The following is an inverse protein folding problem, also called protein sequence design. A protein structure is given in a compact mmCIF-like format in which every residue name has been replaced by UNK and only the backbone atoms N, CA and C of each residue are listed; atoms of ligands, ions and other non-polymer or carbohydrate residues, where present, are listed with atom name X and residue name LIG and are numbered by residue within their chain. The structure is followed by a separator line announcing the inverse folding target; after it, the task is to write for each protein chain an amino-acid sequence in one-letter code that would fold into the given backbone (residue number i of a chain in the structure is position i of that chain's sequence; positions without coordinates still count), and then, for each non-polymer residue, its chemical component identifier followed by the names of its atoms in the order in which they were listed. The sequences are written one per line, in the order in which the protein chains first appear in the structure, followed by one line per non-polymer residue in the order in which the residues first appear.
data_IF_379236865986
#
_entry.id   IF_379236865986
#
_cell.length_a   1.000
_cell.length_b   1.000
_cell.length_c   1.000
_cell.angle_alpha   90.00
_cell.angle_beta   90.00
_cell.angle_gamma   90.00
#
_symmetry.space_group_name_H-M   'P 1'
#
loop_
_entity.id
_entity.type
_entity.pdbx_description
1 polymer ?
#
# COMPACT_ATOMS: atom_id res chain seq x y z
N UNK A 1 -12.79 -6.97 3.22
CA UNK A 1 -14.15 -7.70 3.64
C UNK A 1 -13.79 -8.59 4.49
N UNK A 2 -14.50 -8.40 5.77
CA UNK A 2 -13.99 -9.86 6.90
C UNK A 2 -15.30 -10.92 6.63
N UNK A 3 -15.03 -11.61 5.67
CA UNK A 3 -16.29 -12.69 5.22
C UNK A 3 -16.14 -13.68 6.53
N UNK A 4 -17.22 -14.00 7.09
CA UNK A 4 -17.10 -14.63 7.87
C UNK A 4 -16.64 -14.91 8.93
N UNK A 5 -16.32 -14.10 9.67
CA UNK A 5 -15.57 -13.82 10.82
C UNK A 5 -13.95 -14.00 10.86
N UNK A 6 -13.92 -14.33 9.14
CA UNK A 6 -12.16 -13.84 8.57
C UNK A 6 -11.86 -12.42 9.22
N UNK A 7 -11.44 -11.94 9.91
CA UNK A 7 -10.57 -10.96 10.76
C UNK A 7 -9.39 -11.05 11.03
N UNK A 8 -8.95 -10.57 9.57
CA UNK A 8 -7.32 -10.57 9.66
C UNK A 8 -7.15 -8.64 10.25
N UNK A 9 -6.10 -8.44 10.93
CA UNK A 9 -5.55 -7.10 11.50
C UNK A 9 -5.33 -6.14 10.21
N UNK A 10 -5.28 -6.93 8.63
CA UNK A 10 -5.13 -6.11 7.61
C UNK A 10 -3.59 -5.93 7.61
N UNK A 11 -3.00 -5.96 8.27
CA UNK A 11 -1.51 -5.93 8.54
C UNK A 11 -0.61 -7.08 7.39
N UNK A 12 -1.12 -8.21 7.28
CA UNK A 12 -0.76 -9.34 6.58
C UNK A 12 -1.36 -9.03 4.86
N UNK A 13 -1.59 -8.03 4.50
CA UNK A 13 -2.01 -7.62 3.14
C UNK A 13 -0.78 -6.95 2.94
N UNK A 14 0.14 -5.87 4.01
CA UNK A 14 0.83 -5.30 3.52
C UNK A 14 1.92 -5.90 2.70
N UNK A 15 2.23 -6.76 2.97
CA UNK A 15 3.25 -7.52 2.07
C UNK A 15 2.77 -8.06 0.09
N UNK A 16 1.57 -8.48 0.57
CA UNK A 16 0.91 -8.10 -0.84
C UNK A 16 0.95 -7.13 -1.46
N UNK A 17 0.87 -6.15 -0.86
CA UNK A 17 0.72 -4.68 -1.51
C UNK A 17 2.52 -4.54 -2.54
N UNK A 18 3.31 -4.84 -1.53
CA UNK A 18 4.52 -4.50 -2.03
C UNK A 18 5.12 -5.26 -2.68
N UNK A 19 4.97 -6.74 -2.92
CA UNK A 19 5.28 -7.89 -3.50
C UNK A 19 4.43 -8.55 -4.84
N UNK A 20 3.43 -8.36 -4.96
CA UNK A 20 2.02 -8.47 -5.58
C UNK A 20 1.79 -7.45 -6.59
N UNK A 21 1.17 -6.75 -5.70
CA UNK A 21 0.81 -5.55 -6.27
C UNK A 21 1.56 -4.73 -6.69
N UNK A 22 2.73 -4.31 -6.07
CA UNK A 22 3.93 -3.42 -6.48
C UNK A 22 5.07 -3.96 -6.92
N UNK A 23 5.83 -4.65 -6.49
CA UNK A 23 7.26 -5.08 -7.36
C UNK A 23 7.12 -5.96 -8.62
N UNK A 24 6.00 -7.05 -8.57
CA UNK A 24 5.91 -7.87 -9.74
C UNK A 24 5.07 -6.92 -10.48
N UNK A 25 4.38 -6.31 -10.51
CA UNK A 25 3.33 -5.68 -11.52
C UNK A 25 4.27 -4.15 -11.74
N UNK A 26 5.50 -3.29 -11.18
CA UNK A 26 6.09 -2.65 -11.74
C UNK A 26 7.10 -3.49 -12.79
N UNK A 27 7.57 -4.44 -12.81
CA UNK A 27 8.81 -5.62 -13.02
C UNK A 27 7.69 -5.97 -14.64
N UNK A 28 6.69 -6.52 -14.40
CA UNK A 28 5.46 -6.48 -15.34
C UNK A 28 5.15 -5.34 -16.03
N UNK A 29 4.78 -4.40 -16.00
CA UNK A 29 4.82 -2.95 -16.85
C UNK A 29 6.47 -2.50 -17.53
N UNK A 30 7.97 -2.86 -16.63
CA UNK A 30 8.79 -2.98 -17.35
C UNK A 30 9.14 -3.88 -18.62
N UNK A 31 8.50 -5.18 -18.75
CA UNK A 31 8.63 -6.06 -19.46
C UNK A 31 7.87 -5.92 -20.74
N UNK A 32 6.69 -5.32 -20.52
CA UNK A 32 5.38 -4.70 -21.94
C UNK A 32 6.20 -3.70 -22.12
N UNK A 33 7.16 -2.76 -21.44
CA UNK A 33 7.67 -1.59 -22.21
C UNK A 33 9.11 -2.31 -23.54
N UNK A 34 9.57 -3.06 -22.91
CA UNK A 34 10.71 -4.10 -23.97
C UNK A 34 9.65 -4.55 -25.28
N UNK A 35 8.70 -4.90 -24.83
CA UNK A 35 7.71 -5.77 -25.61
C UNK A 35 7.34 -4.43 -26.87
N UNK A 36 7.36 -3.31 -26.27
CA UNK A 36 6.43 -2.09 -26.91
C UNK A 36 5.21 -1.75 -26.81
N UNK A 37 4.42 -3.00 -26.17
CA UNK A 37 3.36 -2.32 -25.21
C UNK A 37 3.27 -1.42 -24.68
N UNK A 38 2.87 0.13 -25.19
CA UNK A 38 3.00 1.30 -24.16
C UNK A 38 1.76 1.19 -23.15
N UNK A 39 0.65 0.77 -23.67
CA UNK A 39 -0.46 0.53 -22.97
C UNK A 39 -0.48 -0.33 -21.69
N UNK A 40 -0.40 -1.35 -22.12
CA UNK A 40 -0.18 -2.05 -20.57
C UNK A 40 0.98 -2.01 -19.51
N UNK A 41 2.22 -1.19 -20.12
CA UNK A 41 3.43 -0.73 -19.63
C UNK A 41 2.95 0.16 -18.54
N UNK A 42 2.34 1.31 -19.19
CA UNK A 42 1.67 2.40 -18.58
C UNK A 42 1.32 2.02 -17.75
N UNK A 43 0.18 1.45 -17.44
CA UNK A 43 -1.13 0.95 -16.15
C UNK A 43 -0.30 0.00 -15.63
N UNK A 44 0.13 -0.97 -15.69
CA UNK A 44 0.92 -2.20 -14.57
C UNK A 44 1.91 -1.13 -13.81
N UNK A 45 2.69 -0.10 -14.34
CA UNK A 45 3.79 0.80 -13.76
C UNK A 45 2.96 1.49 -12.96
N UNK A 46 1.96 2.42 -13.48
CA UNK A 46 1.48 3.50 -12.33
C UNK A 46 0.38 2.25 -11.40
N UNK A 47 0.13 1.38 -11.07
CA UNK A 47 -1.07 0.67 -10.47
C UNK A 47 0.57 -0.24 -9.40
N UNK A 48 1.63 -0.50 -10.04
CA UNK A 48 2.42 -0.96 -9.51
C UNK A 48 3.16 0.14 -8.43
N UNK A 49 3.35 1.28 -8.62
CA UNK A 49 3.66 2.49 -7.63
C UNK A 49 2.54 2.60 -6.87
N UNK A 50 1.16 3.12 -6.87
CA UNK A 50 0.21 3.05 -6.49
C UNK A 50 0.41 1.70 -5.38
N UNK A 51 0.46 0.77 -5.48
CA UNK A 51 0.36 -0.21 -4.56
C UNK A 51 1.54 -0.03 -3.57
N UNK A 52 3.06 -0.23 -3.97
CA UNK A 52 3.73 0.10 -2.72
C UNK A 52 3.95 1.68 -2.15
N UNK A 53 3.40 2.77 -3.01
CA UNK A 53 3.18 4.04 -1.91
C UNK A 53 2.29 3.67 -0.92
N UNK A 54 1.24 2.72 -1.26
CA UNK A 54 -0.26 1.63 -0.12
C UNK A 54 0.44 1.28 1.00
N UNK A 55 1.40 0.08 0.18
CA UNK A 55 2.26 -0.58 1.26
C UNK A 55 3.34 0.47 2.62
N UNK A 56 3.99 1.67 1.46
CA UNK A 56 4.22 2.08 2.62
C UNK A 56 3.98 3.24 3.48
N UNK A 57 2.80 3.46 3.44
CA UNK A 57 1.98 4.28 4.30
C UNK A 57 1.19 3.41 5.44
N UNK A 58 1.05 2.27 5.39
CA UNK A 58 0.51 1.12 5.83
C UNK A 58 1.79 0.35 7.40
N UNK A 59 3.18 0.52 6.34
CA UNK A 59 4.46 -0.10 6.78
C UNK A 59 4.68 0.44 8.22
N UNK A 60 4.73 0.35 9.40
CA UNK A 60 5.27 1.08 10.70
C UNK A 60 6.35 1.77 10.52
N UNK A 61 7.72 1.32 9.56
CA UNK A 61 9.09 1.79 9.33
C UNK A 61 8.55 2.91 8.75
N UNK A 62 7.74 3.48 7.97
CA UNK A 62 7.76 4.71 7.35
C UNK A 62 7.45 5.54 8.47
N UNK A 63 6.89 5.25 9.63
CA UNK A 63 6.15 6.38 10.66
C UNK A 63 4.98 6.96 9.71
N UNK A 64 4.71 6.82 8.97
CA UNK A 64 3.46 7.53 8.01
C UNK A 64 2.34 7.89 8.58
N UNK A 65 1.63 6.42 9.42
CA UNK A 65 0.65 6.48 9.92
C UNK A 65 0.31 7.29 11.94
N UNK A 66 1.66 6.41 11.79
CA UNK A 66 1.91 6.95 13.69
C UNK A 66 2.37 8.11 13.97
N UNK A 67 2.74 8.73 13.10
CA UNK A 67 3.29 10.34 13.53
C UNK A 67 1.79 11.05 13.62
N UNK A 68 0.58 10.26 13.64
CA UNK A 68 -0.85 11.37 13.47
C UNK A 68 -1.04 10.92 15.09
N UNK A 69 -0.39 9.57 15.41
CA UNK A 69 -0.92 8.83 17.28
C UNK A 69 -1.10 10.28 18.00
N UNK A 70 -1.49 10.48 19.20
CA UNK A 70 -0.92 11.35 20.19
C UNK A 70 -0.24 10.88 21.30
N UNK A 71 1.09 11.75 21.56
CA UNK A 71 2.14 11.32 22.24
C UNK A 71 2.04 10.40 23.55
N UNK A 72 2.11 9.25 23.40
CA UNK A 72 1.90 7.60 24.49
C UNK A 72 1.11 7.01 24.35
N UNK A 73 0.43 7.17 23.20
CA UNK A 73 -0.69 6.21 22.86
C UNK A 73 0.00 5.48 21.78
N UNK A 74 -0.87 4.01 21.71
CA UNK A 74 -0.13 3.11 20.82
C UNK A 74 -0.35 3.79 19.03
N UNK A 75 0.78 3.35 18.36
CA UNK A 75 0.87 4.03 17.04
C UNK A 75 -0.24 3.72 15.97
N UNK A 76 -0.64 2.72 16.15
CA UNK A 76 -2.10 2.17 15.58
C UNK A 76 -3.38 3.02 15.30
N UNK A 77 -3.43 3.31 16.90
CA UNK A 77 -4.15 4.56 16.89
C UNK A 77 -4.33 6.03 15.92
N UNK A 78 -2.93 6.34 15.06
CA UNK A 78 -2.73 7.46 13.96
C UNK A 78 -4.00 6.76 12.91
N UNK A 79 -4.17 5.57 12.47
CA UNK A 79 -4.89 5.10 11.65
C UNK A 79 -6.64 5.63 11.72
N UNK A 80 -6.28 5.76 12.80
CA UNK A 80 -8.02 6.08 13.38
C UNK A 80 -8.39 7.33 13.36
N UNK A 81 -7.35 8.32 13.24
CA UNK A 81 -7.26 10.13 13.31
C UNK A 81 -8.12 10.63 12.03
N UNK A 82 -9.25 11.63 12.31
CA UNK A 82 -9.68 12.83 11.35
C UNK A 82 -8.35 12.72 10.29
N UNK A 83 -7.62 13.31 10.79
CA UNK A 83 -6.06 13.72 10.05
C UNK A 83 -6.15 12.87 9.59
N UNK A 84 -5.21 11.86 9.66
CA UNK A 84 -5.19 10.71 9.00
C UNK A 84 -5.80 10.26 7.70
N UNK A 85 -6.87 9.88 8.01
CA UNK A 85 -7.98 10.09 7.12
C UNK A 85 -8.31 11.13 5.75
N UNK A 86 -8.44 12.43 6.36
CA UNK A 86 -8.79 13.39 5.80
C UNK A 86 -7.56 13.79 4.46
N UNK A 87 -6.48 12.75 4.81
CA UNK A 87 -5.28 13.00 3.83
C UNK A 87 -5.64 12.32 2.10
N UNK A 88 -6.94 11.37 2.03
CA UNK A 88 -6.99 10.93 1.12
C UNK A 88 -8.57 11.33 0.40
#
# INVERSE_FOLDING_TARGET
MQWRGAGSSGAEQIPQFFFFGGLLQVIAGLLEWFLGNTYPSVIFCTFGAFFLSFAGILNPSFAAFSSFATAGQDPSTGLTTRSFNAGF
#
